data_IF_561593554354
#
_entry.id   IF_561593554354
#
_cell.length_a   1.000
_cell.length_b   1.000
_cell.length_c   1.000
_cell.angle_alpha   90.00
_cell.angle_beta   90.00
_cell.angle_gamma   90.00
#
_symmetry.space_group_name_H-M   'P 1'
#
loop_
_entity.id
_entity.type
_entity.pdbx_description
1 polymer ?
#
# COMPACT_ATOMS: atom_id res chain seq x y z
N UNK A 1 -20.55 13.24 -22.46
CA UNK A 1 -19.09 12.49 -23.08
C UNK A 1 -19.15 11.74 -21.73
N UNK A 2 -19.04 10.40 -21.67
CA UNK A 2 -18.85 9.39 -20.57
C UNK A 2 -17.01 9.44 -20.24
N UNK A 3 -16.79 10.22 -20.02
CA UNK A 3 -15.44 9.75 -19.64
C UNK A 3 -14.71 8.16 -19.61
N UNK A 4 -14.03 7.86 -20.36
CA UNK A 4 -13.66 6.63 -20.25
C UNK A 4 -12.97 6.29 -18.74
N UNK A 5 -13.52 5.62 -17.75
CA UNK A 5 -13.54 5.00 -16.06
C UNK A 5 -12.22 4.28 -16.65
N UNK A 6 -11.28 4.71 -16.58
CA UNK A 6 -9.73 3.22 -16.27
C UNK A 6 -9.83 2.59 -14.80
N UNK A 7 -9.89 1.70 -14.59
CA UNK A 7 -9.98 0.70 -13.53
C UNK A 7 -8.91 1.62 -12.11
N UNK A 8 -9.09 1.54 -11.27
CA UNK A 8 -8.02 2.03 -10.49
C UNK A 8 -6.78 1.65 -10.61
N UNK A 9 -6.11 2.20 -9.88
CA UNK A 9 -4.47 1.68 -10.03
C UNK A 9 -4.49 0.26 -9.42
N UNK A 10 -4.89 0.44 -8.39
CA UNK A 10 -4.46 -0.33 -7.19
C UNK A 10 -5.40 -1.52 -7.51
N UNK A 11 -5.70 -1.71 -8.84
CA UNK A 11 -6.69 -3.20 -9.04
C UNK A 11 -6.18 -3.78 -9.85
N UNK A 12 -5.10 -3.15 -10.51
CA UNK A 12 -4.19 -4.01 -11.46
C UNK A 12 -3.25 -4.86 -11.36
N UNK A 13 -3.39 -6.04 -11.99
CA UNK A 13 -2.09 -6.60 -11.47
C UNK A 13 -0.72 -6.25 -12.19
N UNK A 14 0.22 -5.92 -11.49
CA UNK A 14 1.62 -5.16 -11.71
C UNK A 14 2.64 -7.17 -12.08
N UNK A 15 2.74 -7.56 -13.30
CA UNK A 15 4.07 -8.63 -13.42
C UNK A 15 5.28 -8.39 -13.32
N UNK A 16 5.39 -7.30 -13.69
CA UNK A 16 6.88 -7.08 -13.61
C UNK A 16 7.48 -6.29 -12.23
N UNK A 17 6.76 -5.61 -11.14
CA UNK A 17 6.86 -5.29 -10.19
C UNK A 17 7.01 -6.93 -9.49
N UNK A 18 5.64 -7.62 -9.67
CA UNK A 18 5.54 -9.14 -8.88
C UNK A 18 6.80 -10.17 -8.88
N UNK A 19 6.83 -10.28 -10.38
CA UNK A 19 8.34 -10.92 -10.13
C UNK A 19 9.27 -10.38 -9.36
N UNK A 20 9.47 -9.04 -8.89
CA UNK A 20 10.66 -8.60 -8.30
C UNK A 20 10.49 -8.91 -6.73
N UNK A 21 8.90 -8.38 -6.32
CA UNK A 21 8.86 -8.74 -5.13
C UNK A 21 9.00 -10.20 -4.73
N UNK A 22 8.35 -11.29 -4.92
CA UNK A 22 8.28 -12.11 -5.11
C UNK A 22 9.28 -13.46 -5.70
N UNK A 23 10.64 -12.65 -6.26
CA UNK A 23 11.58 -13.90 -6.61
C UNK A 23 12.09 -14.96 -6.21
N UNK A 24 12.51 -14.84 -4.85
CA UNK A 24 12.66 -15.79 -4.10
C UNK A 24 11.34 -16.79 -4.15
N UNK A 25 10.43 -16.64 -3.92
CA UNK A 25 9.34 -17.83 -3.84
C UNK A 25 9.10 -18.22 -5.43
N UNK A 26 8.60 -17.34 -6.23
CA UNK A 26 8.23 -18.03 -7.59
C UNK A 26 8.71 -19.09 -8.10
N UNK A 27 9.88 -19.31 -8.10
CA UNK A 27 10.56 -20.60 -9.08
C UNK A 27 9.89 -20.19 -10.78
N UNK A 28 9.75 -21.49 -11.04
CA UNK A 28 9.82 -21.59 -12.51
C UNK A 28 8.35 -20.38 -12.77
N UNK A 29 7.69 -19.71 -12.20
CA UNK A 29 6.41 -19.28 -12.06
C UNK A 29 6.95 -17.69 -12.91
N UNK A 30 8.28 -17.47 -12.11
CA UNK A 30 9.35 -16.03 -12.45
C UNK A 30 9.52 -16.18 -13.74
N UNK A 31 9.34 -16.88 -14.72
CA UNK A 31 9.71 -17.51 -16.20
C UNK A 31 8.15 -17.50 -17.20
N UNK A 32 6.98 -17.11 -16.58
CA UNK A 32 5.82 -17.36 -17.28
C UNK A 32 5.72 -16.11 -17.97
N UNK A 33 4.92 -15.98 -18.82
CA UNK A 33 4.22 -15.11 -19.74
C UNK A 33 3.39 -13.78 -18.66
N UNK A 34 3.33 -12.66 -18.96
CA UNK A 34 2.74 -12.01 -17.93
C UNK A 34 1.15 -12.31 -17.36
N UNK A 35 0.09 -12.79 -18.78
CA UNK A 35 -0.68 -13.14 -18.85
C UNK A 35 -0.87 -14.78 -18.14
N UNK A 36 -0.12 -15.28 -17.85
CA UNK A 36 0.41 -16.26 -17.25
C UNK A 36 0.52 -16.32 -16.03
N UNK A 37 1.17 -15.34 -15.92
CA UNK A 37 1.88 -14.95 -14.28
C UNK A 37 0.11 -14.31 -13.84
N UNK A 38 -0.26 -13.81 -14.22
CA UNK A 38 -1.84 -13.29 -13.39
C UNK A 38 -2.62 -14.56 -13.46
N UNK A 39 -3.03 -15.41 -14.11
CA UNK A 39 -3.09 -16.45 -14.00
C UNK A 39 -3.19 -17.49 -12.75
N UNK A 40 -1.59 -17.63 -12.59
CA UNK A 40 -0.53 -18.01 -11.75
C UNK A 40 -1.11 -17.27 -10.42
N UNK A 41 -1.34 -15.72 -9.94
CA UNK A 41 -1.09 -15.08 -9.06
C UNK A 41 -2.76 -15.52 -8.55
N UNK A 42 -4.02 -15.35 -9.67
CA UNK A 42 -5.06 -15.62 -9.14
C UNK A 42 -5.40 -16.89 -8.59
N UNK A 43 -4.56 -18.46 -9.11
CA UNK A 43 -4.30 -19.40 -8.60
C UNK A 43 -3.87 -19.79 -7.70
N UNK A 44 -2.90 -19.05 -7.15
CA UNK A 44 -1.56 -19.36 -6.04
C UNK A 44 -1.14 -17.99 -5.32
N UNK A 45 -0.74 -17.05 -6.14
CA UNK A 45 -0.07 -16.04 -5.15
C UNK A 45 -1.31 -15.03 -4.67
N UNK A 46 -2.21 -14.82 -4.70
CA UNK A 46 -3.40 -14.24 -3.84
C UNK A 46 -3.67 -15.26 -2.51
N UNK A 47 -4.32 -16.63 -2.54
CA UNK A 47 -3.94 -17.30 -1.73
C UNK A 47 -3.18 -17.42 -0.50
N UNK A 48 -2.28 -17.53 -1.40
CA UNK A 48 -0.62 -17.44 -0.74
C UNK A 48 -0.13 -16.16 0.17
N UNK A 49 -1.05 -15.11 0.06
CA UNK A 49 -0.99 -13.86 0.88
C UNK A 49 0.00 -12.84 -0.03
N UNK A 50 0.01 -13.28 -1.41
CA UNK A 50 0.95 -12.13 -2.06
C UNK A 50 0.17 -10.99 -2.47
N UNK A 51 0.43 -9.85 -2.26
CA UNK A 51 -0.39 -8.78 -3.25
C UNK A 51 0.06 -8.54 -4.59
N UNK A 52 -0.94 -8.15 -5.28
CA UNK A 52 -0.70 -8.25 -6.75
C UNK A 52 0.02 -7.00 -7.41
N UNK A 53 -0.02 -6.04 -6.75
CA UNK A 53 1.18 -4.85 -7.08
C UNK A 53 1.51 -3.83 -5.52
N UNK A 54 2.55 -2.94 -6.41
CA UNK A 54 2.68 -2.14 -5.20
C UNK A 54 1.68 -1.01 -4.37
N UNK A 55 0.81 -0.81 -5.21
CA UNK A 55 -0.21 -0.06 -4.47
C UNK A 55 -0.71 -0.97 -2.87
N UNK A 56 -1.37 -2.09 -2.83
CA UNK A 56 -1.85 -2.78 -2.31
C UNK A 56 -0.99 -3.80 -1.56
N UNK A 57 -1.30 -3.75 -0.16
CA UNK A 57 -0.49 -4.16 1.15
C UNK A 57 -1.36 -5.51 1.43
N UNK A 58 -1.38 -7.05 0.96
CA UNK A 58 -2.05 -8.27 1.48
C UNK A 58 -2.03 -8.19 3.17
N UNK A 59 -0.58 -8.40 3.23
CA UNK A 59 -0.50 -8.89 4.62
C UNK A 59 -0.62 -7.56 5.72
N UNK A 60 -0.79 -6.41 5.47
CA UNK A 60 -1.15 -5.57 6.28
C UNK A 60 -2.97 -5.18 6.40
N UNK A 61 -3.74 -5.59 5.36
CA UNK A 61 -5.14 -5.42 5.18
C UNK A 61 -5.31 -6.47 5.89
N UNK A 62 -5.04 -7.51 5.57
CA UNK A 62 -5.51 -9.05 6.46
C UNK A 62 -5.35 -8.92 8.01
N UNK A 63 -4.11 -8.07 8.59
CA UNK A 63 -3.65 -7.75 9.91
C UNK A 63 -4.69 -6.78 10.30
N UNK A 64 -5.14 -5.73 9.68
CA UNK A 64 -6.15 -4.59 9.92
C UNK A 64 -7.40 -4.50 9.82
N UNK A 65 -7.84 -5.23 8.68
CA UNK A 65 -9.51 -5.54 8.42
C UNK A 65 -10.10 -6.93 9.30
N UNK A 66 -10.63 -6.64 9.97
CA UNK A 66 -11.55 -7.77 10.80
C UNK A 66 -12.56 -8.71 9.56
N UNK A 67 -13.27 -7.94 9.00
CA UNK A 67 -14.16 -8.62 8.30
C UNK A 67 -13.62 -9.41 6.85
N UNK A 68 -11.73 -8.46 6.35
CA UNK A 68 -11.48 -9.39 5.40
C UNK A 68 -11.07 -11.15 6.38
N UNK A 69 -10.45 -10.43 7.71
CA UNK A 69 -9.91 -12.03 8.32
C UNK A 69 -11.36 -12.85 8.33
N UNK A 70 -12.48 -12.72 8.61
CA UNK A 70 -13.85 -13.54 9.09
C UNK A 70 -14.18 -14.12 7.73
N UNK A 71 -13.85 -13.29 6.10
CA UNK A 71 -14.59 -13.32 5.12
C UNK A 71 -13.50 -14.73 4.68
N UNK A 72 -11.98 -14.30 5.27
CA UNK A 72 -10.97 -15.52 4.61
C UNK A 72 -11.51 -16.69 5.21
N UNK A 73 -11.65 -16.70 6.54
CA UNK A 73 -11.69 -18.09 7.65
C UNK A 73 -12.89 -18.33 7.21
N UNK A 74 -13.74 -17.78 6.90
CA UNK A 74 -15.09 -18.44 6.33
C UNK A 74 -15.34 -18.99 4.69
N UNK A 75 -14.41 -18.73 4.27
CA UNK A 75 -14.19 -19.31 2.41
C UNK A 75 -14.85 -18.25 1.82
N UNK A 76 -15.64 -16.87 2.27
CA UNK A 76 -16.43 -16.82 0.99
C UNK A 76 -14.67 -15.51 0.49
N UNK A 77 -13.71 -15.36 0.90
CA UNK A 77 -13.07 -14.27 -0.24
C UNK A 77 -11.48 -15.25 -0.07
N UNK A 78 -10.54 -15.15 -1.33
CA UNK A 78 -9.57 -16.10 -1.48
C UNK A 78 -8.55 -15.40 -1.13
N UNK A 79 -8.46 -13.42 -0.87
CA UNK A 79 -7.36 -13.17 -0.51
C UNK A 79 -8.25 -11.70 0.31
N UNK A 80 -7.39 -10.73 0.83
CA UNK A 80 -7.63 -9.05 1.71
C UNK A 80 -7.96 -8.92 0.60
N UNK A 81 -7.28 -8.79 -1.09
CA UNK A 81 -6.86 -8.16 -1.77
C UNK A 81 -8.22 -8.27 -2.67
N UNK A 82 -8.99 -9.63 -3.19
CA UNK A 82 -10.16 -9.75 -3.78
C UNK A 82 -11.57 -9.37 -2.61
N UNK A 83 -11.29 -9.49 -1.29
CA UNK A 83 -12.40 -8.51 -0.05
C UNK A 83 -12.34 -7.18 -1.00
N UNK A 84 -11.24 -6.52 -0.74
CA UNK A 84 -11.23 -5.17 -0.79
C UNK A 84 -11.58 -4.72 -2.15
N UNK A 85 -11.30 -5.16 -3.20
CA UNK A 85 -11.77 -4.96 -4.65
C UNK A 85 -13.33 -5.08 -4.56
N UNK A 86 -13.88 -5.95 -3.48
CA UNK A 86 -15.73 -6.34 -3.38
C UNK A 86 -16.21 -5.27 -3.07
N UNK A 87 -15.71 -5.03 -1.61
CA UNK A 87 -16.33 -4.47 -0.47
C UNK A 87 -15.44 -3.65 -0.22
N UNK A 88 -14.14 -4.13 0.20
CA UNK A 88 -13.29 -3.32 1.30
C UNK A 88 -13.02 -1.37 0.46
N UNK A 89 -12.99 -1.36 -0.23
CA UNK A 89 -12.28 0.13 -0.95
C UNK A 89 -13.02 0.53 -0.80
N UNK A 90 -14.62 1.04 -0.63
CA UNK A 90 -15.07 1.55 0.15
C UNK A 90 -15.12 1.98 1.47
N UNK A 91 -14.56 1.66 2.23
CA UNK A 91 -14.34 2.14 3.72
C UNK A 91 -12.84 2.02 4.15
N UNK A 92 -12.12 0.64 3.68
CA UNK A 92 -10.89 0.30 4.23
C UNK A 92 -9.79 0.77 3.62
N UNK A 93 -8.32 1.01 4.26
CA UNK A 93 -7.21 1.21 3.85
C UNK A 93 -6.51 -0.01 2.98
N UNK A 94 -5.69 0.15 2.13
CA UNK A 94 -5.59 -1.21 1.28
C UNK A 94 -3.88 -0.93 1.64
N UNK A 95 -3.08 0.09 2.50
CA UNK A 95 -1.91 0.47 2.59
C UNK A 95 -1.48 0.80 4.16
N UNK A 96 -0.36 0.52 4.10
CA UNK A 96 -0.40 0.76 5.62
C UNK A 96 0.46 2.80 6.12
N UNK A 97 0.74 3.09 4.95
CA UNK A 97 0.85 4.54 4.84
C UNK A 97 -0.53 5.44 3.90
N UNK A 98 -1.65 5.16 3.81
CA UNK A 98 -2.21 5.54 3.31
C UNK A 98 -3.82 4.88 4.32
N UNK A 99 -4.81 6.38 4.76
CA UNK A 99 -5.89 6.05 5.49
C UNK A 99 -6.93 7.20 4.52
N UNK A 100 -8.33 6.06 4.42
CA UNK A 100 -9.46 6.60 3.56
C UNK A 100 -10.16 7.63 5.02
N UNK A 101 -10.32 7.27 5.63
CA UNK A 101 -10.83 8.24 7.05
C UNK A 101 -9.87 9.30 7.08
N UNK A 102 -8.24 9.28 7.03
CA UNK A 102 -7.63 10.67 7.54
C UNK A 102 -8.00 11.36 5.98
N UNK A 103 -7.88 10.43 5.06
CA UNK A 103 -7.84 11.31 3.88
C UNK A 103 -9.05 12.22 3.31
N UNK A 104 -9.92 11.65 3.25
CA UNK A 104 -11.69 11.92 3.11
C UNK A 104 -12.39 13.27 4.48
N UNK A 105 -11.45 13.22 5.47
CA UNK A 105 -11.70 14.24 6.59
C UNK A 105 -10.84 15.50 6.44
N UNK A 106 -9.61 15.05 5.74
CA UNK A 106 -8.89 16.29 5.64
C UNK A 106 -9.13 16.87 4.30
N UNK A 107 -9.47 16.91 3.30
CA UNK A 107 -9.87 17.40 2.28
C UNK A 107 -10.96 17.35 1.53
N UNK A 108 -11.95 18.34 1.95
CA UNK A 108 -13.20 18.46 2.15
C UNK A 108 -13.63 17.86 0.28
N UNK A 109 -13.10 18.45 -0.54
CA UNK A 109 -12.98 18.18 -2.09
C UNK A 109 -12.92 16.63 -2.58
N UNK A 110 -12.27 15.33 -1.16
CA UNK A 110 -12.39 14.31 -1.37
C UNK A 110 -13.31 13.62 -0.61
N UNK A 111 -14.33 14.12 -0.66
CA UNK A 111 -15.65 13.30 0.08
C UNK A 111 -16.22 12.50 -0.57
N UNK A 112 -16.51 11.54 -0.38
CA UNK A 112 -17.18 10.24 -1.50
C UNK A 112 -18.77 10.59 -2.76
N UNK A 113 -18.66 11.98 -2.05
CA UNK A 113 -20.01 12.44 -3.08
C UNK A 113 -19.27 13.07 -4.39
N UNK A 114 -18.10 13.55 -4.01
CA UNK A 114 -17.38 14.56 -4.86
C UNK A 114 -16.34 13.70 -5.85
N UNK A 115 -15.48 12.50 -5.45
CA UNK A 115 -15.13 11.55 -5.97
C UNK A 115 -15.42 11.00 -6.93
N UNK A 116 -17.42 10.48 -6.29
CA UNK A 116 -18.07 9.72 -7.36
C UNK A 116 -18.34 10.63 -8.81
N UNK A 117 -18.57 11.64 -8.60
CA UNK A 117 -18.42 13.07 -10.02
C UNK A 117 -18.13 12.66 -10.26
N UNK A 118 -16.44 12.77 -10.13
CA UNK A 118 -15.35 13.11 -10.82
C UNK A 118 -14.35 11.56 -11.54
N UNK A 119 -15.84 10.72 -11.14
CA UNK A 119 -15.44 8.86 -11.68
C UNK A 119 -14.24 8.37 -10.97
N UNK A 120 -13.79 9.00 -9.57
CA UNK A 120 -12.56 8.00 -8.35
C UNK A 120 -13.39 6.96 -8.04
N UNK A 121 -13.41 5.64 -7.46
CA UNK A 121 -13.89 4.51 -6.78
C UNK A 121 -13.81 4.74 -5.47
N UNK A 122 -12.97 5.68 -5.10
CA UNK A 122 -12.46 5.76 -3.81
C UNK A 122 -11.42 6.83 -2.92
N UNK A 123 -11.23 7.07 -1.97
CA UNK A 123 -10.36 8.50 -1.79
C UNK A 123 -8.62 7.66 -1.73
N UNK A 124 -8.53 6.60 -2.04
CA UNK A 124 -7.08 5.93 -2.71
C UNK A 124 -6.85 6.18 -3.88
N UNK A 125 -8.20 5.87 -5.07
CA UNK A 125 -7.75 5.94 -6.53
C UNK A 125 -7.41 7.24 -6.37
N UNK A 126 -8.42 8.31 -5.96
CA UNK A 126 -8.19 10.08 -6.22
C UNK A 126 -6.75 10.41 -5.71
N UNK A 127 -5.84 9.37 -4.88
CA UNK A 127 -4.87 10.12 -3.70
C UNK A 127 -3.90 9.58 -4.64
N UNK A 128 -3.92 8.15 -5.44
CA UNK A 128 -2.70 7.64 -6.88
C UNK A 128 -2.82 8.42 -7.80
N UNK A 129 -3.74 9.58 -7.74
CA UNK A 129 -3.97 9.77 -9.78
C UNK A 129 -3.77 11.08 -9.37
N UNK A 130 -4.25 12.16 -8.30
CA UNK A 130 -4.35 13.36 -8.23
C UNK A 130 -3.62 13.91 -6.37
N UNK A 131 -4.24 13.23 -5.35
CA UNK A 131 -3.74 13.76 -4.35
C UNK A 131 -2.10 13.72 -4.18
N UNK A 132 -1.35 12.38 -4.83
CA UNK A 132 0.04 12.04 -4.66
C UNK A 132 0.78 13.20 -5.99
N UNK A 133 0.86 13.81 -6.84
CA UNK A 133 1.54 14.66 -7.66
C UNK A 133 0.58 16.31 -6.47
N UNK A 134 -0.34 16.60 -6.04
CA UNK A 134 -0.48 17.35 -5.19
C UNK A 134 0.27 17.82 -4.09
N UNK A 135 0.89 16.71 -3.48
CA UNK A 135 1.17 16.41 -2.43
C UNK A 135 0.99 16.55 -1.58
N UNK A 136 -0.41 16.02 -1.68
CA UNK A 136 -1.23 15.82 -0.22
C UNK A 136 -1.09 14.77 0.25
N UNK A 137 -0.81 14.53 2.22
CA UNK A 137 -0.45 13.39 2.71
C UNK A 137 -1.72 12.66 2.88
N UNK A 138 -1.69 11.19 2.49
CA UNK A 138 -2.53 10.52 2.31
C UNK A 138 -2.28 10.01 3.78
N UNK A 139 -1.50 10.00 4.99
CA UNK A 139 -1.34 9.58 6.16
C UNK A 139 -0.82 10.54 6.88
N UNK A 140 -1.16 10.13 8.52
CA UNK A 140 0.15 10.88 9.31
C UNK A 140 1.54 10.64 9.22
N UNK A 141 1.78 9.43 9.07
CA UNK A 141 2.69 9.12 9.04
C UNK A 141 3.76 9.06 7.50
N UNK A 142 2.97 9.49 6.56
CA UNK A 142 3.58 9.79 5.45
C UNK A 142 3.32 11.08 4.66
N UNK A 143 4.19 12.04 4.98
CA UNK A 143 4.48 13.60 4.71
C UNK A 143 5.23 13.62 3.23
N UNK A 144 4.33 13.87 2.38
CA UNK A 144 5.27 14.37 0.91
C UNK A 144 6.26 15.06 1.19
N UNK A 145 6.36 16.47 1.61
CA UNK A 145 7.59 17.06 1.72
C UNK A 145 8.65 17.11 2.53
N UNK A 146 8.49 15.92 3.80
CA UNK A 146 9.43 15.55 4.45
C UNK A 146 10.19 14.08 3.96
N UNK A 147 9.09 13.67 3.24
CA UNK A 147 9.58 12.41 2.92
C UNK A 147 11.16 13.36 1.75
N UNK A 148 10.32 13.95 0.65
CA UNK A 148 11.18 14.38 -0.74
C UNK A 148 12.38 14.96 -0.06
N UNK A 149 12.09 16.09 0.96
CA UNK A 149 13.53 16.37 2.26
C UNK A 149 14.60 15.42 2.59
N UNK A 150 13.90 14.24 2.79
CA UNK A 150 15.07 13.54 3.17
C UNK A 150 15.70 12.23 2.50
N UNK A 151 14.61 12.53 1.43
CA UNK A 151 15.16 11.58 -0.24
C UNK A 151 15.35 12.40 -1.42
N UNK A 152 15.80 13.41 -1.88
CA UNK A 152 15.54 14.02 -3.04
C UNK A 152 15.14 13.09 -3.99
N UNK A 153 14.43 13.34 -4.70
CA UNK A 153 14.25 12.67 -6.05
C UNK A 153 15.54 12.57 -7.34
N UNK A 154 16.28 11.61 -7.64
CA UNK A 154 16.86 11.45 -9.04
C UNK A 154 16.42 12.15 -9.82
N UNK A 155 16.86 13.15 -10.90
CA UNK A 155 16.22 14.28 -11.61
C UNK A 155 15.70 13.14 -12.78
N UNK A 156 14.44 12.96 -12.99
CA UNK A 156 14.41 12.38 -14.34
C UNK A 156 12.98 13.56 -15.38
N UNK A 157 13.02 12.97 -16.24
CA UNK A 157 11.72 13.69 -17.46
C UNK A 157 10.41 13.33 -16.99
N UNK A 158 10.40 12.35 -16.29
CA UNK A 158 9.27 12.25 -15.83
C UNK A 158 9.11 11.81 -14.32
N UNK A 159 9.47 12.17 -13.12
CA UNK A 159 9.29 11.80 -12.07
C UNK A 159 8.10 11.90 -11.32
N UNK A 160 8.28 10.33 -10.89
CA UNK A 160 6.92 9.83 -10.13
C UNK A 160 6.40 10.57 -9.12
N UNK A 161 5.52 11.36 -8.66
CA UNK A 161 5.03 11.89 -7.39
C UNK A 161 5.36 11.04 -6.37
N UNK A 162 5.52 11.96 -5.22
CA UNK A 162 6.07 11.29 -3.75
C UNK A 162 6.15 9.97 -3.19
N UNK A 163 4.59 9.52 -3.11
CA UNK A 163 4.46 8.10 -2.66
C UNK A 163 4.72 7.00 -3.62
N UNK A 164 4.18 7.31 -5.18
CA UNK A 164 4.79 6.49 -5.50
C UNK A 164 6.07 6.65 -5.97
N UNK A 165 6.89 7.49 -6.09
CA UNK A 165 8.21 7.44 -5.66
C UNK A 165 8.49 6.06 -4.52
N UNK A 166 8.31 6.71 -3.31
CA UNK A 166 8.00 5.63 -2.26
C UNK A 166 7.95 3.93 -2.66
N UNK A 167 6.53 4.40 -3.26
CA UNK A 167 6.43 2.71 -3.47
C UNK A 167 7.62 1.41 -4.70
N UNK A 168 8.48 2.35 -5.27
CA UNK A 168 9.11 2.44 -5.94
C UNK A 168 10.76 2.08 -5.75
N UNK A 169 10.92 2.37 -3.72
CA UNK A 169 12.12 2.03 -3.43
C UNK A 169 12.34 0.75 -2.58
N UNK A 170 13.07 0.72 -1.88
CA UNK A 170 13.53 -0.63 -1.22
C UNK A 170 12.81 -0.68 0.28
N UNK A 171 11.94 -1.36 0.34
CA UNK A 171 10.97 -1.53 2.02
C UNK A 171 11.45 -1.19 3.05
N UNK A 172 13.00 -1.56 3.36
CA UNK A 172 13.86 -1.00 4.19
C UNK A 172 14.21 0.37 4.57
N UNK A 173 14.01 1.37 3.69
CA UNK A 173 13.81 2.50 3.58
C UNK A 173 13.47 3.30 5.03
N UNK A 174 12.64 2.84 5.17
CA UNK A 174 11.62 3.69 6.56
C UNK A 174 12.65 2.82 7.63
N UNK A 175 13.67 1.93 8.24
CA UNK A 175 14.40 2.12 8.88
C UNK A 175 15.45 3.52 8.60
N UNK A 176 15.33 4.19 8.37
CA UNK A 176 16.73 5.13 8.12
C UNK A 176 16.44 6.17 7.51
N UNK A 177 14.83 6.54 6.49
CA UNK A 177 14.58 7.60 6.57
C UNK A 177 13.06 8.26 7.33
N UNK A 178 13.33 9.29 7.88
CA UNK A 178 12.14 9.68 8.35
C UNK A 178 10.90 10.33 7.33
N UNK A 179 9.89 10.17 7.38
CA UNK A 179 8.75 10.31 6.79
C UNK A 179 7.77 11.24 6.73
N UNK A 180 7.58 11.49 7.96
CA UNK A 180 6.68 12.81 8.72
C UNK A 180 7.87 12.90 10.08
N UNK A 181 6.95 13.95 10.11
CA UNK A 181 7.07 14.74 11.77
C UNK A 181 6.83 13.93 13.04
N UNK A 182 5.75 12.65 12.78
CA UNK A 182 5.55 11.87 13.54
C UNK A 182 6.18 10.31 14.35
N UNK A 183 7.47 9.76 13.09
CA UNK A 183 8.27 9.04 13.37
C UNK A 183 9.68 9.16 13.06
N UNK A 184 10.56 8.80 14.03
CA UNK A 184 11.69 9.39 13.96
C UNK A 184 12.37 7.80 13.84
N UNK A 185 12.95 7.05 12.69
CA UNK A 185 13.56 5.36 12.56
C UNK A 185 14.34 5.44 13.85
N UNK A 186 15.13 6.26 13.68
CA UNK A 186 16.71 5.72 15.00
C UNK A 186 16.40 5.98 16.07
N UNK A 187 15.53 7.08 16.77
CA UNK A 187 14.78 6.70 18.02
C UNK A 187 14.33 5.54 18.69
N UNK A 188 12.83 5.56 17.64
CA UNK A 188 12.02 3.82 18.18
C UNK A 188 13.28 2.86 17.40
N UNK A 189 14.18 2.62 16.79
CA UNK A 189 15.36 1.62 16.93
C UNK A 189 15.93 1.60 18.10
N UNK A 190 16.66 2.40 18.31
CA UNK A 190 17.20 2.28 19.83
C UNK A 190 16.50 1.90 21.22
N UNK A 191 14.64 2.29 20.45
CA UNK A 191 14.19 2.48 22.07
C UNK A 191 13.70 0.86 21.90
N UNK A 192 13.43 -0.03 20.70
CA UNK A 192 12.52 -1.04 20.66
C UNK A 192 13.50 -2.11 19.90
N UNK A 193 14.53 -2.62 20.65
CA UNK A 193 15.49 -3.29 19.73
C UNK A 193 14.56 -4.91 19.31
N UNK A 194 13.82 -5.04 19.70
CA UNK A 194 12.73 -6.50 19.53
C UNK A 194 12.05 -6.26 18.35
N UNK A 195 11.63 -4.48 17.69
CA UNK A 195 10.85 -4.57 16.46
C UNK A 195 12.28 -4.26 15.24
N UNK A 196 13.70 -3.89 15.85
CA UNK A 196 14.69 -4.11 15.30
C UNK A 196 14.74 -5.39 14.37
N UNK A 197 14.72 -6.41 15.70
CA UNK A 197 15.18 -7.74 15.58
C UNK A 197 13.87 -8.62 14.86
N UNK A 198 12.56 -8.27 14.80
CA UNK A 198 11.67 -8.90 13.86
C UNK A 198 11.94 -8.66 12.62
N UNK A 199 12.48 -6.77 12.29
CA UNK A 199 13.04 -6.57 10.20
C UNK A 199 14.37 -7.80 10.61
N UNK A 200 14.93 -7.48 11.17
CA UNK A 200 16.23 -8.31 10.71
C UNK A 200 16.05 -9.72 10.34
N UNK A 201 15.15 -10.94 11.51
CA UNK A 201 14.61 -12.03 10.99
C UNK A 201 13.31 -12.07 9.65
N UNK A 202 13.12 -10.95 9.21
CA UNK A 202 12.16 -10.83 8.08
C UNK A 202 10.43 -10.94 8.51
N UNK A 203 10.52 -10.93 9.87
CA UNK A 203 8.72 -10.87 10.14
C UNK A 203 8.28 -9.52 10.14
N UNK A 204 9.23 -8.62 9.84
CA UNK A 204 8.45 -6.86 9.20
C UNK A 204 8.90 -6.64 8.19
N UNK A 205 8.48 -6.10 7.46
CA UNK A 205 9.24 -5.46 6.75
C UNK A 205 10.68 -4.04 6.62
N UNK A 206 9.89 -3.49 7.48
CA UNK A 206 10.81 -2.44 8.33
C UNK A 206 10.26 -1.44 9.56
N UNK A 207 10.84 -0.68 10.61
CA UNK A 207 10.70 -0.46 11.70
C UNK A 207 9.30 0.55 11.87
N UNK A 208 9.30 1.18 10.74
CA UNK A 208 7.68 2.10 10.81
C UNK A 208 6.62 1.13 10.78
N UNK A 209 7.12 -0.39 9.62
CA UNK A 209 5.82 -1.09 9.79
C UNK A 209 5.38 -2.04 11.26
N UNK A 210 6.57 -2.18 11.56
CA UNK A 210 5.90 -2.73 12.84
C UNK A 210 5.64 -1.75 13.93
N UNK A 211 5.76 -0.68 14.13
CA UNK A 211 5.73 0.29 14.70
C UNK A 211 3.96 0.82 14.56
N UNK A 212 3.60 0.59 13.64
CA UNK A 212 2.17 0.99 12.91
C UNK A 212 1.33 -0.22 13.39
N UNK A 213 1.88 -1.67 13.45
CA UNK A 213 1.40 -3.03 13.43
C UNK A 213 1.44 -2.96 15.16
N UNK A 214 1.69 -2.16 16.05
CA UNK A 214 2.47 -2.18 17.38
C UNK A 214 0.61 -1.29 17.54
N UNK A 215 0.90 0.09 17.15
CA UNK A 215 0.08 1.10 17.45
C UNK A 215 -1.47 1.00 17.40
N UNK A 216 -1.80 0.06 16.38
CA UNK A 216 -3.03 0.06 15.86
C UNK A 216 -3.81 -1.10 15.91
N UNK A 217 -3.82 -2.22 16.73
CA UNK A 217 -4.12 -3.32 17.42
C UNK A 217 -5.62 -3.39 16.63
N UNK A 218 -6.71 -2.47 17.05
CA UNK A 218 -8.03 -2.30 16.40
C UNK A 218 -8.17 -1.33 15.47
N UNK A 219 -6.71 -1.12 14.77
CA UNK A 219 -7.20 0.17 13.14
C UNK A 219 -7.90 1.81 13.64
N UNK A 220 -7.55 2.25 12.27
CA UNK A 220 -8.37 3.47 12.36
C UNK A 220 -9.65 3.71 11.83
#
# INVERSE_FOLDING_TARGET
MTVAQFPPLWQAFDPVWYRQEYKDVLGDAATLSDEDLAIWYQSQGAFSGHSPNRYFDEEWYRRNCREAQEALASGQYRSGFEHYCQIGFKTQSPHYLFSERYYTTRFADANAQALASQGFANGYDHYLRVGDQEKRSGHLFFNPDVYLQNCPAEASDEPLPPFRQFLHTDRTLPNHVVLSEHFNPEWYARMNPNAVMMVEYGYMPNVLYQFLADFTPNGF
#
